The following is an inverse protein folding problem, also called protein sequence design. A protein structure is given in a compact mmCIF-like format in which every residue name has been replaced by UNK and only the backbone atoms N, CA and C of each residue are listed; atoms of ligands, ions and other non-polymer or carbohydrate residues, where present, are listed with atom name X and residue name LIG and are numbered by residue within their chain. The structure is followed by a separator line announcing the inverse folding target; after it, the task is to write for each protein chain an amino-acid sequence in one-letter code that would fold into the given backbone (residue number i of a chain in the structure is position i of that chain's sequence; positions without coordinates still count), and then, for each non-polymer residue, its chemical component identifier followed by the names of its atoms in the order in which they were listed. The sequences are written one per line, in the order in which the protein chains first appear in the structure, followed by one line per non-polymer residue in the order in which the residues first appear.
data_IF_298846314144
#
_entry.id   IF_298846314144
#
_cell.length_a   1.000
_cell.length_b   1.000
_cell.length_c   1.000
_cell.angle_alpha   90.00
_cell.angle_beta   90.00
_cell.angle_gamma   90.00
#
_symmetry.space_group_name_H-M   'P 1'
#
loop_
_entity.id
_entity.type
_entity.pdbx_description
1 polymer ?
#
# COMPACT_ATOMS: atom_id res chain seq x y z
N UNK A 1 23.12 2.29 -2.07
CA UNK A 1 23.59 3.06 -3.05
C UNK A 1 25.15 2.34 -3.58
N UNK A 2 26.07 1.39 -2.74
CA UNK A 2 27.12 1.36 -3.53
C UNK A 2 26.87 -0.40 -3.43
N UNK A 3 25.49 -1.11 -3.77
CA UNK A 3 25.33 -2.45 -4.04
C UNK A 3 25.98 -3.15 -2.51
N UNK A 4 25.75 -2.69 -1.27
CA UNK A 4 26.24 -3.43 0.04
C UNK A 4 25.06 -3.68 0.42
N UNK A 5 24.36 -5.12 -0.02
CA UNK A 5 23.56 -5.98 0.26
C UNK A 5 23.60 -6.59 1.38
N UNK A 6 24.70 -6.75 2.11
CA UNK A 6 24.26 -7.47 3.74
C UNK A 6 25.44 -6.79 4.64
N UNK A 7 25.11 -7.09 5.96
CA UNK A 7 25.37 -6.41 6.94
C UNK A 7 27.11 -7.07 7.44
N UNK A 8 27.79 -8.35 6.76
CA UNK A 8 28.78 -9.24 7.02
C UNK A 8 29.55 -8.10 6.23
N UNK A 9 29.10 -7.93 4.37
CA UNK A 9 29.85 -7.56 3.40
C UNK A 9 30.00 -5.75 4.13
N UNK A 10 28.81 -5.36 4.82
CA UNK A 10 29.18 -3.86 5.36
C UNK A 10 30.01 -3.44 6.42
N UNK A 11 30.37 -4.75 6.98
CA UNK A 11 31.42 -4.89 8.55
C UNK A 11 33.02 -4.66 7.43
N UNK A 12 32.79 -5.70 6.57
CA UNK A 12 34.40 -5.84 5.88
C UNK A 12 34.53 -4.56 4.84
N UNK A 13 33.29 -3.87 4.08
CA UNK A 13 34.00 -2.50 3.47
C UNK A 13 34.09 -1.85 4.53
N UNK A 14 33.55 -1.46 5.82
CA UNK A 14 34.16 -0.59 6.68
C UNK A 14 35.60 -0.72 7.54
N UNK A 15 36.13 -1.93 7.45
CA UNK A 15 37.50 -2.88 7.29
C UNK A 15 38.31 -1.89 6.91
N UNK A 16 38.29 -2.45 5.40
CA UNK A 16 39.27 -2.73 4.78
C UNK A 16 39.31 -1.36 3.95
N UNK A 17 38.23 -0.30 3.77
CA UNK A 17 37.85 0.75 2.78
C UNK A 17 38.33 2.12 3.34
N UNK A 18 39.45 2.52 3.36
CA UNK A 18 40.03 3.52 4.03
C UNK A 18 39.04 5.01 4.28
N UNK A 19 38.17 5.49 2.69
CA UNK A 19 37.44 5.95 2.52
C UNK A 19 35.85 5.70 3.84
N UNK A 20 35.56 4.94 3.74
CA UNK A 20 34.40 4.52 4.39
C UNK A 20 35.14 4.44 5.90
N UNK A 21 36.30 4.68 6.37
CA UNK A 21 36.89 4.27 7.62
C UNK A 21 36.51 6.09 8.20
N UNK A 22 37.44 7.04 7.11
CA UNK A 22 37.50 8.23 6.85
C UNK A 22 36.42 8.98 7.01
N UNK A 23 34.74 8.37 6.51
CA UNK A 23 33.97 9.34 6.81
C UNK A 23 33.34 8.29 8.21
N UNK A 24 33.28 7.98 8.46
CA UNK A 24 32.82 7.29 10.19
C UNK A 24 33.43 7.64 10.73
N UNK A 25 35.09 8.00 11.02
CA UNK A 25 36.11 8.58 11.32
C UNK A 25 36.40 8.34 12.72
N UNK A 26 36.80 6.69 11.19
CA UNK A 26 37.97 5.57 12.28
C UNK A 26 39.64 6.07 11.75
N UNK A 27 40.15 6.06 12.67
CA UNK A 27 41.49 5.75 12.45
C UNK A 27 42.11 4.50 11.56
N UNK A 28 43.28 4.30 11.24
CA UNK A 28 43.86 3.22 11.04
C UNK A 28 43.70 2.16 11.95
N UNK A 29 44.20 2.46 13.17
CA UNK A 29 44.06 1.26 14.36
C UNK A 29 42.86 1.32 15.04
N UNK A 30 41.83 1.43 14.53
CA UNK A 30 40.96 1.97 15.18
C UNK A 30 39.76 0.37 14.88
N UNK A 31 39.42 -0.39 16.37
CA UNK A 31 38.25 -1.39 15.97
C UNK A 31 36.98 -1.05 15.17
N UNK A 32 36.96 -1.38 13.85
CA UNK A 32 35.55 -1.46 13.70
C UNK A 32 34.42 -2.23 14.17
N UNK A 33 33.46 -1.81 14.13
CA UNK A 33 32.13 -3.05 14.10
C UNK A 33 32.01 -4.01 13.58
N UNK A 34 31.68 -5.28 14.24
CA UNK A 34 31.53 -6.37 13.57
C UNK A 34 30.01 -6.62 13.20
N UNK A 35 29.88 -7.73 11.62
CA UNK A 35 28.64 -7.42 11.86
C UNK A 35 27.21 -8.35 12.33
N UNK A 36 27.82 -8.84 13.88
CA UNK A 36 26.96 -9.16 14.60
C UNK A 36 26.70 -7.78 15.46
N UNK A 37 27.23 -6.78 15.62
CA UNK A 37 26.95 -5.75 15.99
C UNK A 37 25.24 -5.17 15.59
N UNK A 38 25.30 -5.10 14.32
CA UNK A 38 24.09 -4.39 14.04
C UNK A 38 22.98 -5.50 14.09
N UNK A 39 22.99 -6.64 14.11
CA UNK A 39 22.22 -7.45 14.25
C UNK A 39 21.15 -7.45 15.57
N UNK A 40 22.87 -7.24 16.82
CA UNK A 40 22.38 -7.19 18.22
C UNK A 40 21.77 -5.87 18.78
N UNK A 41 22.36 -4.81 17.64
CA UNK A 41 21.90 -3.70 17.99
C UNK A 41 20.19 -3.39 17.81
N UNK A 42 19.56 -4.12 16.76
CA UNK A 42 18.68 -3.85 16.11
C UNK A 42 17.43 -4.96 17.14
N UNK A 43 17.97 -5.64 17.30
CA UNK A 43 17.53 -6.86 18.54
C UNK A 43 17.01 -6.26 19.39
N UNK A 44 18.17 -5.83 20.31
CA UNK A 44 18.16 -4.98 21.52
C UNK A 44 18.07 -3.81 22.37
N UNK A 45 18.99 -2.62 21.18
CA UNK A 45 18.80 -1.34 21.51
C UNK A 45 17.70 -1.03 20.81
N UNK A 46 17.87 -1.09 19.84
CA UNK A 46 16.66 -0.54 19.35
C UNK A 46 15.32 -0.59 18.72
N UNK A 47 15.20 -2.26 19.30
CA UNK A 47 13.43 -3.62 19.24
C UNK A 47 12.52 -2.52 20.41
N UNK A 48 11.41 -2.10 19.50
CA UNK A 48 10.38 -1.05 20.45
C UNK A 48 10.72 0.49 20.54
N UNK A 49 12.17 0.73 19.85
CA UNK A 49 12.03 1.92 19.56
C UNK A 49 11.94 2.38 18.13
N UNK A 50 11.14 3.53 17.82
CA UNK A 50 10.89 4.07 16.53
C UNK A 50 12.10 4.75 15.65
N UNK A 51 13.18 4.55 16.14
CA UNK A 51 14.76 5.13 15.75
C UNK A 51 14.68 5.54 14.35
N UNK A 52 14.15 3.99 13.42
CA UNK A 52 14.42 4.00 11.84
C UNK A 52 12.91 5.23 10.96
N UNK A 53 12.12 5.09 11.98
CA UNK A 53 11.20 6.17 11.52
C UNK A 53 11.64 7.60 12.00
N UNK A 54 12.46 8.17 13.35
CA UNK A 54 12.83 8.65 13.14
C UNK A 54 13.59 9.64 12.29
N UNK A 55 14.81 8.44 12.02
CA UNK A 55 15.44 9.00 10.79
C UNK A 55 14.79 8.84 9.60
N UNK A 56 14.05 8.38 9.17
CA UNK A 56 13.32 8.62 7.78
C UNK A 56 12.73 9.99 7.85
N UNK A 57 11.96 10.34 8.83
CA UNK A 57 11.26 11.63 8.98
C UNK A 57 11.57 12.76 8.86
N UNK A 58 13.07 12.64 9.34
CA UNK A 58 14.44 13.91 9.51
C UNK A 58 14.80 13.63 8.32
N UNK A 59 15.47 13.03 7.58
CA UNK A 59 15.38 12.91 6.35
C UNK A 59 14.41 13.96 5.54
N UNK A 60 13.25 13.07 5.67
CA UNK A 60 12.12 14.16 4.48
C UNK A 60 12.00 15.34 4.97
N UNK A 61 11.77 16.04 5.95
CA UNK A 61 12.10 16.55 6.69
C UNK A 61 13.00 18.16 6.29
N UNK A 62 14.14 17.74 6.07
CA UNK A 62 15.25 18.24 5.09
C UNK A 62 15.12 18.54 4.11
N UNK A 63 14.59 17.40 3.20
CA UNK A 63 14.17 17.56 1.91
C UNK A 63 13.09 18.29 1.45
N UNK A 64 12.20 18.82 2.64
CA UNK A 64 11.22 20.09 2.30
C UNK A 64 11.74 20.88 2.49
N UNK A 65 12.29 21.57 3.79
CA UNK A 65 13.12 22.43 3.76
C UNK A 65 14.01 22.94 2.79
N UNK A 66 14.46 21.95 2.12
CA UNK A 66 15.76 22.34 1.11
C UNK A 66 14.59 22.82 -0.22
N UNK A 67 13.42 22.71 -0.50
CA UNK A 67 12.67 22.96 -1.67
C UNK A 67 12.65 21.79 -2.46
N UNK A 68 12.99 20.49 -2.30
CA UNK A 68 12.49 19.40 -2.42
C UNK A 68 11.50 18.66 -2.70
N UNK A 69 10.90 18.90 -1.76
CA UNK A 69 8.96 18.08 -2.05
C UNK A 69 8.19 19.42 -1.64
N UNK A 70 7.40 19.11 -2.47
CA UNK A 70 6.53 19.78 -2.85
C UNK A 70 4.80 19.22 -1.57
N UNK A 71 4.99 18.03 -1.99
CA UNK A 71 3.93 16.98 -1.88
C UNK A 71 2.61 17.57 -1.86
N UNK A 72 2.40 18.54 -3.46
CA UNK A 72 0.52 18.47 -3.87
C UNK A 72 0.05 17.52 -4.54
N UNK A 73 0.86 16.70 -5.41
CA UNK A 73 0.52 15.66 -6.05
C UNK A 73 1.66 14.15 -5.28
N UNK A 74 0.83 13.28 -5.08
CA UNK A 74 1.32 11.79 -4.16
C UNK A 74 1.75 11.10 -5.16
N UNK A 75 1.65 9.88 -5.39
CA UNK A 75 1.75 8.81 -6.11
C UNK A 75 2.18 7.93 -5.01
N UNK A 76 1.36 6.65 -5.01
CA UNK A 76 1.31 5.39 -3.89
C UNK A 76 1.34 4.02 -5.03
N UNK A 77 2.59 3.06 -4.18
CA UNK A 77 2.47 2.28 -5.09
C UNK A 77 3.02 1.11 -3.79
N UNK A 78 2.64 -0.82 -4.09
CA UNK A 78 3.25 -1.34 -3.11
C UNK A 78 4.19 -1.87 -3.67
N UNK A 79 5.10 -3.10 -2.98
CA UNK A 79 5.81 -3.51 -3.91
C UNK A 79 5.48 -4.98 -2.44
N UNK A 80 6.10 -6.52 -3.07
CA UNK A 80 6.43 -7.48 -2.54
C UNK A 80 7.72 -8.06 -2.38
N UNK A 81 7.84 -7.88 -0.56
CA UNK A 81 8.89 -8.51 0.18
C UNK A 81 8.77 -9.54 0.38
N UNK A 82 9.81 -10.56 -0.12
CA UNK A 82 9.46 -12.21 0.64
C UNK A 82 9.84 -12.54 2.04
N UNK A 83 9.32 -12.80 3.02
CA UNK A 83 8.96 -13.06 4.20
C UNK A 83 10.09 -14.40 4.27
N UNK A 84 11.40 -14.32 5.43
CA UNK A 84 12.24 -15.50 5.59
C UNK A 84 10.88 -16.43 6.53
N UNK A 85 10.29 -17.08 5.94
CA UNK A 85 9.35 -18.30 6.52
C UNK A 85 9.11 -19.27 5.42
N UNK A 86 9.52 -20.07 5.84
CA UNK A 86 9.25 -21.44 5.75
C UNK A 86 7.74 -21.80 5.15
N UNK A 87 7.42 -22.14 4.03
CA UNK A 87 5.86 -22.01 3.75
C UNK A 87 5.34 -23.71 4.25
N UNK A 88 5.94 -24.32 4.78
CA UNK A 88 5.62 -26.02 4.82
C UNK A 88 5.39 -25.76 6.46
N UNK A 89 5.68 -24.85 7.44
CA UNK A 89 5.57 -24.41 8.23
C UNK A 89 4.40 -23.60 8.79
N UNK A 90 3.76 -23.77 8.80
CA UNK A 90 1.92 -23.21 8.92
C UNK A 90 1.13 -23.59 9.59
N UNK A 91 -0.04 -22.33 10.39
CA UNK A 91 -1.04 -22.72 10.59
C UNK A 91 -2.40 -21.63 10.25
N UNK A 92 -3.24 -22.07 10.31
CA UNK A 92 -4.17 -21.30 10.30
C UNK A 92 -5.08 -20.87 11.33
N UNK A 93 -5.20 -19.53 11.16
CA UNK A 93 -6.04 -18.53 12.44
C UNK A 93 -7.10 -18.00 12.09
N UNK A 94 -8.05 -18.37 12.62
CA UNK A 94 -9.30 -17.26 12.61
C UNK A 94 -9.21 -15.82 12.94
N UNK A 95 -9.78 -14.97 12.25
CA UNK A 95 -9.60 -13.36 12.39
C UNK A 95 -10.77 -12.99 12.30
N UNK A 96 -10.98 -11.94 13.36
CA UNK A 96 -12.19 -11.16 13.04
C UNK A 96 -11.92 -9.98 12.40
N UNK A 97 -12.57 -9.97 11.49
CA UNK A 97 -12.49 -8.28 10.67
C UNK A 97 -13.52 -7.78 10.91
N UNK A 98 -13.71 -6.49 10.99
CA UNK A 98 -14.56 -6.01 10.55
C UNK A 98 -14.25 -4.60 9.71
N UNK A 99 -15.73 -4.39 9.03
CA UNK A 99 -15.94 -3.79 7.81
C UNK A 99 -15.34 -1.90 8.36
N UNK A 100 -14.83 -1.41 7.39
CA UNK A 100 -14.07 -0.09 7.49
C UNK A 100 -15.42 0.74 8.15
N UNK A 101 -15.13 2.14 8.77
CA UNK A 101 -16.17 2.74 9.47
C UNK A 101 -17.41 3.70 8.21
N UNK A 102 -16.06 3.90 7.26
CA UNK A 102 -17.10 4.58 5.80
C UNK A 102 -17.84 3.57 5.19
N UNK A 103 -18.16 2.15 5.38
CA UNK A 103 -18.77 1.11 4.88
C UNK A 103 -20.01 1.71 5.86
N UNK A 104 -20.17 2.02 6.89
CA UNK A 104 -21.18 1.91 7.62
C UNK A 104 -21.95 3.24 7.69
N UNK A 105 -20.95 4.68 7.26
CA UNK A 105 -21.46 5.95 6.76
C UNK A 105 -22.38 5.35 5.14
N UNK A 106 -21.39 5.25 4.66
CA UNK A 106 -22.45 4.64 3.11
C UNK A 106 -23.71 3.88 3.03
N UNK A 107 -23.66 2.78 4.19
CA UNK A 107 -24.91 2.06 4.06
C UNK A 107 -26.01 2.61 5.13
N UNK A 108 -25.71 3.70 6.07
CA UNK A 108 -26.46 3.91 7.10
C UNK A 108 -26.60 3.27 8.13
N UNK A 109 -25.84 1.72 7.98
CA UNK A 109 -25.82 0.58 9.11
C UNK A 109 -24.60 0.21 9.47
N UNK A 110 -24.88 -0.24 10.70
CA UNK A 110 -23.56 -0.95 11.03
C UNK A 110 -23.18 -2.85 10.68
N UNK A 111 -22.34 -2.51 9.55
CA UNK A 111 -22.43 -4.15 9.11
C UNK A 111 -21.72 -5.09 9.80
N UNK A 112 -22.46 -6.09 9.79
CA UNK A 112 -21.32 -7.34 10.62
C UNK A 112 -20.17 -7.82 10.73
N UNK A 113 -19.54 -7.79 11.85
CA UNK A 113 -17.90 -8.68 11.87
C UNK A 113 -17.93 -10.18 10.95
N UNK A 114 -16.90 -10.43 10.39
CA UNK A 114 -16.70 -11.28 9.45
C UNK A 114 -15.65 -12.13 10.39
N UNK A 115 -15.72 -13.29 10.36
CA UNK A 115 -14.64 -14.18 10.52
C UNK A 115 -13.98 -14.77 9.14
N UNK A 116 -12.65 -14.36 8.57
CA UNK A 116 -11.99 -14.92 8.03
C UNK A 116 -10.42 -15.80 8.37
N UNK A 117 -10.28 -16.93 7.75
CA UNK A 117 -9.18 -17.81 8.01
C UNK A 117 -8.04 -17.08 7.60
N UNK A 118 -6.97 -16.84 8.34
CA UNK A 118 -5.74 -16.11 7.60
C UNK A 118 -4.68 -17.47 8.05
N UNK A 119 -3.23 -17.73 6.66
CA UNK A 119 -2.26 -18.70 7.43
C UNK A 119 -1.22 -17.67 7.71
N UNK A 120 -0.50 -18.02 8.63
CA UNK A 120 0.64 -17.37 9.41
C UNK A 120 1.21 -18.25 9.65
N UNK A 121 2.80 -17.96 9.77
CA UNK A 121 4.05 -18.35 10.16
C UNK A 121 4.31 -18.53 11.38
N UNK A 122 4.59 -19.71 12.26
CA UNK A 122 4.72 -19.42 13.58
C UNK A 122 6.29 -18.54 13.80
N UNK A 123 7.19 -18.74 13.07
CA UNK A 123 8.37 -18.00 13.67
C UNK A 123 8.59 -16.49 13.36
N UNK A 124 7.22 -15.86 11.75
CA UNK A 124 6.77 -14.99 11.84
C UNK A 124 5.34 -14.27 11.81
N UNK A 125 5.05 -14.35 12.52
CA UNK A 125 3.15 -14.52 12.37
C UNK A 125 2.71 -13.10 12.04
N UNK A 126 3.42 -12.21 11.55
CA UNK A 126 3.41 -10.81 10.90
C UNK A 126 3.25 -10.90 9.55
N UNK A 127 3.72 -11.78 8.78
CA UNK A 127 3.90 -12.18 7.26
C UNK A 127 2.74 -12.81 7.04
N UNK A 128 2.24 -12.58 5.94
CA UNK A 128 0.84 -12.90 5.14
C UNK A 128 0.83 -13.74 4.40
N UNK A 129 0.46 -14.69 3.94
CA UNK A 129 0.63 -15.70 2.96
C UNK A 129 -0.35 -15.30 1.71
N UNK A 130 0.75 -15.11 0.64
CA UNK A 130 -0.10 -14.31 -0.66
C UNK A 130 0.05 -15.77 -1.72
N UNK A 131 -1.43 -15.80 -1.96
CA UNK A 131 -1.98 -17.03 -3.26
C UNK A 131 -2.50 -15.74 -4.39
N UNK A 132 -1.98 -15.32 -4.94
CA UNK A 132 -2.43 -14.46 -6.09
C UNK A 132 -2.21 -14.96 -7.13
N UNK A 133 -2.73 -15.11 -8.24
CA UNK A 133 -2.81 -15.06 -9.52
C UNK A 133 -1.68 -14.49 -9.60
N UNK A 134 -1.02 -14.97 -11.02
CA UNK A 134 -0.28 -14.22 -11.17
C UNK A 134 1.49 -13.53 -10.17
N UNK A 135 0.73 -13.99 -9.08
CA UNK A 135 2.34 -13.68 -7.99
C UNK A 135 2.94 -14.82 -7.59
N UNK A 136 3.92 -14.46 -6.77
CA UNK A 136 4.53 -15.74 -6.22
C UNK A 136 3.96 -15.91 -5.12
N UNK A 137 3.66 -17.00 -4.86
CA UNK A 137 3.10 -17.39 -3.57
C UNK A 137 3.97 -17.72 -2.40
N UNK A 138 3.62 -17.76 -1.35
CA UNK A 138 4.13 -17.84 0.17
C UNK A 138 3.85 -16.75 1.04
N UNK A 139 4.93 -16.81 2.15
CA UNK A 139 4.86 -15.44 3.06
C UNK A 139 5.70 -14.47 2.59
N UNK A 140 4.74 -13.51 2.43
CA UNK A 140 5.27 -12.12 1.94
C UNK A 140 4.87 -10.85 2.96
N UNK A 141 5.54 -10.05 2.63
CA UNK A 141 5.07 -8.52 3.31
C UNK A 141 4.90 -7.38 1.94
N UNK A 142 4.35 -6.37 2.08
CA UNK A 142 3.72 -5.20 1.28
C UNK A 142 4.35 -4.04 1.92
N UNK A 143 5.37 -3.50 1.27
CA UNK A 143 5.49 -2.76 1.59
C UNK A 143 4.98 -1.61 0.65
N UNK A 144 4.57 -0.79 1.32
CA UNK A 144 3.55 0.53 0.43
C UNK A 144 4.66 1.58 0.51
N UNK A 145 4.56 2.51 -0.74
CA UNK A 145 5.29 3.88 -0.38
C UNK A 145 4.50 4.81 -0.94
N UNK A 146 4.44 6.04 -0.33
CA UNK A 146 4.00 7.36 -0.63
C UNK A 146 5.29 7.68 -1.34
N UNK A 147 4.96 8.57 -2.60
CA UNK A 147 6.31 9.17 -2.85
C UNK A 147 5.79 10.52 -3.63
N UNK A 148 6.50 11.87 -3.59
CA UNK A 148 6.21 12.84 -4.13
C UNK A 148 6.07 12.86 -5.75
N UNK A 149 5.45 13.05 -6.76
CA UNK A 149 4.80 12.83 -7.76
C UNK A 149 6.10 13.43 -8.77
N UNK A 150 6.76 14.48 -8.38
CA UNK A 150 7.66 15.77 -9.33
C UNK A 150 9.17 15.06 -8.95
N UNK A 151 9.42 14.71 -7.60
CA UNK A 151 11.10 14.31 -7.44
C UNK A 151 10.69 12.84 -6.91
N UNK A 152 9.67 12.06 -6.57
CA UNK A 152 10.14 10.50 -6.30
C UNK A 152 10.61 10.08 -4.63
N UNK A 153 10.95 11.26 -3.91
CA UNK A 153 11.34 11.54 -2.51
C UNK A 153 9.83 10.54 -1.98
N UNK A 154 10.29 9.61 -1.17
CA UNK A 154 9.33 8.90 -0.34
C UNK A 154 9.22 9.96 0.75
N UNK A 155 7.65 10.16 0.67
CA UNK A 155 7.67 10.80 1.88
C UNK A 155 6.56 9.99 3.07
N UNK A 156 6.33 8.77 2.78
CA UNK A 156 5.80 7.62 3.70
C UNK A 156 5.70 6.15 3.51
N UNK A 157 6.41 5.54 4.21
CA UNK A 157 6.19 3.88 4.32
C UNK A 157 5.62 2.65 5.21
N UNK A 158 4.69 2.33 4.96
CA UNK A 158 4.05 1.09 5.55
C UNK A 158 3.99 -0.31 5.03
N UNK A 159 3.56 -0.87 5.91
CA UNK A 159 3.74 -2.46 5.87
C UNK A 159 2.87 -3.13 6.27
N UNK A 160 2.55 -3.71 5.40
CA UNK A 160 1.37 -4.71 5.77
C UNK A 160 1.93 -6.14 5.77
N UNK A 161 1.13 -6.93 6.15
CA UNK A 161 1.01 -8.79 5.35
C UNK A 161 0.71 -9.01 4.13
N UNK A 162 0.84 -9.75 3.33
CA UNK A 162 1.14 -9.95 1.79
C UNK A 162 -0.23 -10.83 1.34
N UNK A 163 -0.97 -10.98 2.74
CA UNK A 163 -2.51 -11.13 2.52
C UNK A 163 -3.18 -10.52 2.18
N UNK A 164 -3.03 -8.79 3.23
CA UNK A 164 -3.65 -7.74 2.53
C UNK A 164 -3.36 -7.59 0.87
N UNK A 165 -4.38 -6.78 0.54
CA UNK A 165 -4.68 -5.86 -0.67
C UNK A 165 -4.13 -4.85 -0.93
N UNK A 166 -3.27 -4.56 -1.91
CA UNK A 166 -2.33 -3.43 -2.30
C UNK A 166 -3.40 -1.99 -1.93
N UNK A 167 -4.32 -2.08 -1.71
CA UNK A 167 -5.86 -0.91 -1.77
C UNK A 167 -5.93 -0.98 -0.65
N UNK A 168 -5.65 -1.30 0.35
CA UNK A 168 -6.31 -1.31 1.61
C UNK A 168 -6.28 -0.46 2.61
N UNK A 169 -4.94 0.02 3.07
CA UNK A 169 -3.95 1.06 3.53
C UNK A 169 -4.17 2.25 2.74
N UNK A 170 -4.52 2.48 1.56
CA UNK A 170 -4.41 3.56 0.55
C UNK A 170 -4.87 4.83 1.52
N UNK A 171 -6.42 5.14 1.78
CA UNK A 171 -7.36 5.72 1.92
C UNK A 171 -6.39 6.53 3.43
N UNK A 172 -5.84 5.87 4.03
CA UNK A 172 -5.39 5.90 5.57
C UNK A 172 -4.10 6.92 5.34
N UNK A 173 -3.14 6.14 4.50
CA UNK A 173 -2.16 6.98 4.45
C UNK A 173 -2.21 8.43 3.32
N UNK A 174 -2.77 8.64 2.73
CA UNK A 174 -3.42 9.32 2.24
C UNK A 174 -3.70 10.63 3.38
N UNK A 175 -4.66 10.15 4.31
CA UNK A 175 -5.31 11.08 5.57
C UNK A 175 -3.78 11.64 6.44
N UNK A 176 -3.09 10.24 6.78
CA UNK A 176 -1.93 10.47 7.78
C UNK A 176 -1.37 11.45 6.95
N UNK A 177 -0.92 11.56 5.80
CA UNK A 177 0.24 12.23 4.94
C UNK A 177 -0.44 13.67 4.84
N UNK A 178 -1.74 14.03 5.07
CA UNK A 178 -2.37 14.93 4.86
C UNK A 178 -2.69 15.83 6.08
N UNK A 179 -3.14 15.21 6.58
CA UNK A 179 -3.68 15.49 8.30
C UNK A 179 -2.77 15.57 10.00
N UNK A 180 -1.71 14.78 9.26
CA UNK A 180 -0.63 14.60 10.68
C UNK A 180 0.39 15.20 9.60
N UNK A 181 0.71 15.05 8.66
CA UNK A 181 2.09 15.68 8.19
C UNK A 181 1.78 16.66 7.69
N UNK A 182 1.00 17.63 7.26
CA UNK A 182 0.07 18.68 6.88
C UNK A 182 1.03 18.82 5.23
N UNK A 183 1.26 17.85 4.42
CA UNK A 183 1.07 17.74 3.23
C UNK A 183 -0.07 18.55 2.16
N UNK A 184 0.43 19.39 1.71
CA UNK A 184 -0.29 20.06 1.01
C UNK A 184 -1.72 19.26 -0.02
N UNK A 185 -1.96 17.92 -0.06
CA UNK A 185 -2.16 17.10 -1.14
C UNK A 185 -3.62 17.57 -1.88
N UNK A 186 -3.50 17.71 -3.03
CA UNK A 186 -4.20 18.10 -3.54
C UNK A 186 -4.76 16.77 -5.15
N UNK A 187 -3.69 16.07 -4.83
CA UNK A 187 -4.20 15.17 -6.26
C UNK A 187 -3.46 13.80 -5.70
N UNK A 188 -3.89 12.29 -6.25
CA UNK A 188 -3.51 10.93 -5.90
C UNK A 188 -2.71 10.23 -7.34
N UNK A 189 -2.16 9.82 -8.11
CA UNK A 189 -1.78 9.23 -8.59
C UNK A 189 -1.83 7.44 -8.09
N UNK A 190 -2.36 6.79 -8.63
CA UNK A 190 -2.37 5.32 -8.79
C UNK A 190 -2.67 4.20 -9.85
N UNK A 191 -2.47 2.42 -9.54
CA UNK A 191 -2.25 1.79 -10.15
C UNK A 191 -4.02 1.38 -10.78
N UNK A 192 -4.44 1.16 -11.74
CA UNK A 192 -5.22 0.10 -11.74
C UNK A 192 -5.99 -0.63 -10.72
N UNK A 193 -5.05 -0.86 -10.08
CA UNK A 193 -4.92 -2.35 -8.27
C UNK A 193 -6.11 -1.18 -7.47
N UNK A 194 -5.59 0.06 -8.00
CA UNK A 194 -6.37 0.75 -6.46
C UNK A 194 -7.99 1.04 -7.14
N UNK A 195 -8.31 1.17 -8.57
CA UNK A 195 -9.94 1.25 -9.09
C UNK A 195 -11.03 0.61 -8.43
N UNK A 196 -11.34 0.92 -6.78
CA UNK A 196 -12.45 0.96 -6.19
C UNK A 196 -13.08 2.23 -5.89
N UNK A 197 -14.41 1.84 -5.26
CA UNK A 197 -14.92 2.76 -4.71
C UNK A 197 -14.81 3.10 -3.28
N UNK A 198 -13.94 2.60 -2.56
CA UNK A 198 -13.77 2.78 -1.55
C UNK A 198 -12.51 3.70 -1.85
N UNK A 199 -11.78 3.37 -2.81
CA UNK A 199 -10.72 4.42 -2.70
C UNK A 199 -10.97 6.06 -3.31
N UNK A 200 -12.08 6.04 -4.74
CA UNK A 200 -12.76 7.14 -5.09
C UNK A 200 -13.35 7.80 -4.16
N UNK A 201 -14.05 7.35 -2.98
CA UNK A 201 -15.00 7.85 -2.40
C UNK A 201 -14.36 8.52 -1.14
N UNK A 202 -12.65 7.51 -0.30
CA UNK A 202 -12.36 8.21 0.37
C UNK A 202 -11.16 9.59 0.21
N UNK A 203 -10.62 9.35 -1.19
CA UNK A 203 -9.36 10.28 -1.32
C UNK A 203 -10.63 11.88 -1.81
N UNK A 204 -11.85 11.54 -2.45
CA UNK A 204 -12.82 12.24 -2.60
C UNK A 204 -13.18 13.35 -1.42
N UNK A 205 -13.55 12.55 -0.10
CA UNK A 205 -13.96 12.91 1.13
C UNK A 205 -12.70 13.68 1.94
N UNK A 206 -11.49 13.42 1.67
CA UNK A 206 -10.26 14.25 2.17
C UNK A 206 -9.95 15.33 0.95
N UNK A 207 -10.57 15.61 0.22
CA UNK A 207 -10.99 16.32 -0.70
C UNK A 207 -9.40 16.70 -2.05
N UNK A 208 -9.29 15.07 -2.30
CA UNK A 208 -8.08 14.69 -3.18
C UNK A 208 -8.60 14.31 -4.60
N UNK A 209 -8.15 14.72 -5.75
CA UNK A 209 -8.78 14.42 -7.26
C UNK A 209 -7.92 12.85 -7.31
N UNK A 210 -8.16 12.10 -7.21
CA UNK A 210 -7.54 10.81 -7.84
C UNK A 210 -7.74 10.59 -9.24
N UNK A 211 -6.57 10.13 -9.69
CA UNK A 211 -5.84 9.75 -10.87
C UNK A 211 -5.81 8.82 -11.31
N UNK A 212 -6.41 7.99 -11.74
CA UNK A 212 -6.52 6.09 -11.11
C UNK A 212 -6.72 5.61 -12.15
N UNK A 213 -5.85 4.77 -12.81
CA UNK A 213 -5.77 3.80 -14.17
C UNK A 213 -6.99 3.15 -14.31
N UNK A 214 -8.43 3.12 -15.50
CA UNK A 214 -9.31 2.61 -14.55
C UNK A 214 -9.13 1.09 -15.26
N UNK A 215 -9.33 0.38 -14.18
CA UNK A 215 -9.30 -1.46 -14.13
C UNK A 215 -9.87 -1.92 -15.33
N UNK A 216 -9.55 -1.99 -16.26
CA UNK A 216 -10.04 -3.07 -17.47
C UNK A 216 -10.39 -4.13 -16.81
N UNK A 217 -12.09 -4.37 -16.10
CA UNK A 217 -12.03 -5.87 -15.41
C UNK A 217 -12.07 -6.79 -16.71
N UNK A 218 -11.51 -7.49 -17.15
CA UNK A 218 -11.99 -8.16 -18.46
C UNK A 218 -13.57 -9.13 -18.47
N UNK A 219 -14.13 -8.94 -19.43
CA UNK A 219 -15.07 -9.41 -19.61
C UNK A 219 -15.39 -10.59 -19.03
N UNK A 220 -16.20 -10.32 -18.64
CA UNK A 220 -16.56 -12.15 -18.41
C UNK A 220 -17.15 -13.10 -19.30
N UNK A 221 -16.92 -14.46 -18.94
CA UNK A 221 -17.35 -15.54 -19.56
C UNK A 221 -18.33 -14.53 -21.34
N UNK A 222 -17.19 -15.06 -22.45
CA UNK A 222 -17.97 -15.29 -23.57
C UNK A 222 -18.34 -14.11 -24.03
N UNK A 223 -19.62 -14.16 -23.81
CA UNK A 223 -20.82 -13.03 -24.95
C UNK A 223 -20.67 -11.64 -24.40
N UNK A 224 -20.20 -10.95 -23.42
CA UNK A 224 -20.71 -9.89 -22.27
C UNK A 224 -20.40 -8.63 -22.91
N UNK A 225 -20.87 -7.70 -23.28
CA UNK A 225 -20.51 -6.31 -23.32
C UNK A 225 -19.79 -6.06 -22.27
N UNK A 226 -17.94 -5.45 -22.43
CA UNK A 226 -17.16 -4.63 -21.27
C UNK A 226 -18.09 -3.07 -20.82
N UNK A 227 -17.74 -3.05 -19.43
CA UNK A 227 -18.98 -1.90 -19.14
C UNK A 227 -18.38 -0.43 -19.39
N UNK A 228 -17.13 -0.33 -20.03
CA UNK A 228 -16.55 0.35 -20.18
C UNK A 228 -16.87 1.29 -22.04
N UNK A 229 -17.82 0.30 -22.60
CA UNK A 229 -18.33 0.48 -24.02
C UNK A 229 -20.09 1.13 -23.85
N UNK A 230 -20.31 0.64 -22.23
CA UNK A 230 -21.77 1.75 -22.15
C UNK A 230 -21.66 2.85 -22.06
N UNK A 231 -22.32 4.22 -22.84
CA UNK A 231 -22.54 5.68 -22.44
C UNK A 231 -23.52 5.68 -21.34
N UNK A 232 -23.17 6.64 -20.74
CA UNK A 232 -23.65 7.15 -19.32
C UNK A 232 -24.44 8.39 -20.09
N UNK A 233 -26.31 8.48 -19.56
CA UNK A 233 -26.79 9.46 -19.52
C UNK A 233 -27.34 9.99 -18.90
N UNK A 234 -26.28 11.40 -17.92
CA UNK A 234 -27.00 11.84 -16.74
C UNK A 234 -28.40 12.26 -16.59
N UNK A 235 -28.17 12.66 -17.83
CA UNK A 235 -29.86 13.86 -17.99
C UNK A 235 -31.09 12.66 -18.01
N UNK A 236 -30.89 11.12 -18.44
CA UNK A 236 -31.78 10.42 -18.20
C UNK A 236 -31.94 9.43 -17.63
N UNK A 237 -30.62 9.40 -16.63
CA UNK A 237 -30.65 8.33 -15.56
C UNK A 237 -30.33 6.95 -16.09
N UNK A 238 -29.48 6.68 -17.26
CA UNK A 238 -29.94 5.34 -18.21
C UNK A 238 -28.56 5.31 -19.10
N UNK A 239 -27.90 4.00 -19.51
CA UNK A 239 -27.37 3.49 -20.22
C UNK A 239 -27.60 3.30 -21.44
N UNK A 240 -26.67 3.90 -22.32
CA UNK A 240 -26.75 3.12 -24.19
C UNK A 240 -25.93 1.92 -24.12
N UNK A 241 -25.88 0.67 -24.51
CA UNK A 241 -25.30 -0.48 -24.99
C UNK A 241 -24.96 0.05 -26.53
N UNK A 242 -23.43 -0.84 -26.44
CA UNK A 242 -22.86 -0.44 -28.28
C UNK A 242 -23.74 -0.80 -29.10
N UNK A 243 -24.84 -1.73 -28.77
CA UNK A 243 -25.98 -2.08 -30.05
C UNK A 243 -27.43 -1.23 -29.76
N UNK A 244 -27.08 0.11 -29.02
CA UNK A 244 -27.92 1.15 -29.24
C UNK A 244 -29.34 0.93 -28.18
N UNK A 245 -29.40 -0.13 -27.65
CA UNK A 245 -30.16 -0.53 -26.60
C UNK A 245 -30.23 0.08 -25.15
N UNK A 246 -31.43 0.81 -24.87
CA UNK A 246 -31.17 1.76 -23.54
C UNK A 246 -31.32 0.98 -22.51
N UNK A 247 -30.85 0.96 -21.80
CA UNK A 247 -30.73 0.38 -20.30
C UNK A 247 -30.90 1.67 -19.28
N UNK A 248 -32.34 1.73 -18.53
CA UNK A 248 -33.01 1.80 -17.56
C UNK A 248 -33.14 1.66 -16.05
N UNK A 249 -33.01 2.42 -15.38
CA UNK A 249 -32.97 1.75 -13.90
C UNK A 249 -34.30 1.05 -13.53
N UNK A 250 -33.66 -0.27 -12.83
CA UNK A 250 -34.63 -1.16 -12.39
C UNK A 250 -34.46 -1.16 -10.77
N UNK A 251 -33.33 -1.03 -9.91
CA UNK A 251 -33.43 -0.59 -8.26
C UNK A 251 -32.00 -1.23 -7.80
N UNK A 252 -31.60 -0.99 -6.77
CA UNK A 252 -30.51 -1.21 -6.35
C UNK A 252 -30.89 -2.60 -4.95
N UNK A 253 -29.16 -3.32 -5.25
CA UNK A 253 -28.99 -4.17 -4.25
C UNK A 253 -27.89 -4.11 -3.67
N UNK A 254 -27.34 -5.15 -2.91
CA UNK A 254 -26.53 -5.03 -2.10
C UNK A 254 -25.49 -5.61 -2.20
N UNK A 255 -24.04 -5.88 -3.22
CA UNK A 255 -23.10 -7.03 -3.13
C UNK A 255 -21.34 -6.34 -2.10
N UNK A 256 -20.73 -7.29 -1.45
CA UNK A 256 -20.25 -7.20 -0.06
C UNK A 256 -20.41 -5.70 0.31
N UNK A 257 -21.71 -5.11 0.99
CA UNK A 257 -21.99 -4.28 1.51
C UNK A 257 -22.28 -2.39 0.77
N UNK A 258 -21.86 -3.03 -0.53
CA UNK A 258 -22.54 -1.75 -1.30
C UNK A 258 -23.48 -1.72 -2.09
N UNK A 259 -24.19 -0.41 -2.07
CA UNK A 259 -25.13 -0.40 -2.73
C UNK A 259 -24.87 -0.13 -4.32
N UNK A 260 -25.44 -0.99 -4.99
CA UNK A 260 -25.13 -1.27 -6.75
C UNK A 260 -26.46 -0.77 -6.91
N UNK A 261 -26.15 0.33 -8.07
CA UNK A 261 -28.00 0.67 -9.19
C UNK A 261 -27.76 -0.65 -10.33
N UNK A 262 -28.76 -1.32 -10.43
CA UNK A 262 -29.03 -2.18 -11.11
C UNK A 262 -29.62 -1.11 -12.85
N UNK A 263 -29.28 -1.80 -13.90
CA UNK A 263 -29.65 -0.84 -15.25
C UNK A 263 -30.57 -2.19 -16.21
N UNK A 264 -31.09 -2.44 -16.64
CA UNK A 264 -31.67 -3.56 -17.65
C UNK A 264 -32.13 -2.47 -19.00
N UNK A 265 -32.41 -3.52 -19.64
CA UNK A 265 -33.07 -3.30 -21.24
C UNK A 265 -34.39 -3.84 -21.12
#
# INVERSE_FOLDING_TARGET
LYGIDSERKLAEEVRYNIAYRWYLGFDLDDATPDHSTFSQNRHRRFKGHEVFRQIFDQIVARCQEAGLVKGECVVMDSTHIKANADTRNNITIEVTRRPEAYWDELNQTVLPEETIKKVRNPSDPEAGYMNRTGKPKGFHYLNHQCSDADTGIILDVSVTGGDVQDCECCVERYAYLKNEKHYPIRSAGLDSGYDTIRIHYGLTRLGITAYIRPCMRGTGRGDTIPSDKFLWMPDRDCYICPNGCELTFRGTWISHGVPLRSYVS
#
